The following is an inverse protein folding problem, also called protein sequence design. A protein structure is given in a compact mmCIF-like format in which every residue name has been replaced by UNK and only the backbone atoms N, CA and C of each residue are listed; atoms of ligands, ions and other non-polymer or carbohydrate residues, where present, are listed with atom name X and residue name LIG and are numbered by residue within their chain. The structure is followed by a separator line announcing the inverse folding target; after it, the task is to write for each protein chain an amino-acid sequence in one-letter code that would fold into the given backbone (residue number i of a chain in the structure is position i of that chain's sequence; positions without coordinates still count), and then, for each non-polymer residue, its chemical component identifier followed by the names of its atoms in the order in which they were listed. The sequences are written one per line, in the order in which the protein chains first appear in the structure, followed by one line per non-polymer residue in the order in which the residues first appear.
data_IF_194332493933
#
_entry.id   IF_194332493933
#
_cell.length_a   1.000
_cell.length_b   1.000
_cell.length_c   1.000
_cell.angle_alpha   90.00
_cell.angle_beta   90.00
_cell.angle_gamma   90.00
#
_symmetry.space_group_name_H-M   'P 1'
#
loop_
_entity.id
_entity.type
_entity.pdbx_description
1 polymer ?
#
# COMPACT_ATOMS: atom_id res chain seq x y z
N UNK A 1 12.64 -9.20 -32.43
CA UNK A 1 13.28 -8.69 -31.50
C UNK A 1 12.27 -8.48 -30.26
N UNK A 2 11.39 -9.45 -29.63
CA UNK A 2 10.47 -9.34 -29.07
C UNK A 2 10.44 -8.72 -27.87
N UNK A 3 9.59 -7.71 -27.40
CA UNK A 3 9.83 -7.11 -26.06
C UNK A 3 9.08 -7.14 -25.06
N UNK A 4 9.93 -8.08 -24.06
CA UNK A 4 9.31 -8.57 -23.05
C UNK A 4 8.48 -7.84 -21.99
N UNK A 5 7.27 -7.42 -22.18
CA UNK A 5 6.63 -7.01 -21.13
C UNK A 5 5.98 -7.50 -19.64
N UNK A 6 7.01 -6.81 -18.50
CA UNK A 6 7.25 -7.68 -17.12
C UNK A 6 5.85 -7.48 -17.08
N UNK A 7 4.80 -8.34 -16.64
CA UNK A 7 3.62 -8.98 -16.19
C UNK A 7 3.56 -8.55 -14.80
N UNK A 8 3.36 -7.05 -14.33
CA UNK A 8 2.96 -6.92 -12.72
C UNK A 8 2.17 -7.68 -12.12
N UNK A 9 2.86 -8.54 -11.37
CA UNK A 9 2.07 -9.33 -10.51
C UNK A 9 1.26 -9.07 -9.34
N UNK A 10 0.19 -8.84 -9.89
CA UNK A 10 -0.94 -8.33 -8.50
C UNK A 10 -1.30 -9.53 -7.03
N UNK A 11 -1.06 -7.99 -6.32
CA UNK A 11 -0.86 -8.92 -5.30
C UNK A 11 -1.97 -9.11 -4.32
N UNK A 12 -1.84 -10.52 -2.85
CA UNK A 12 -2.71 -11.00 -2.52
C UNK A 12 -3.76 -10.21 -2.01
N UNK A 13 -4.73 -9.83 -1.76
CA UNK A 13 -5.52 -9.13 -0.35
C UNK A 13 -5.24 -9.20 0.92
N UNK A 14 -6.15 -8.74 1.30
CA UNK A 14 -5.92 -8.95 3.58
C UNK A 14 -6.09 -9.92 3.96
N UNK A 15 -7.28 -10.55 2.81
CA UNK A 15 -7.90 -11.67 3.74
C UNK A 15 -7.83 -13.18 2.97
N UNK A 16 -6.33 -13.59 2.56
CA UNK A 16 -6.58 -14.82 1.84
C UNK A 16 -7.30 -14.89 0.84
N UNK A 17 -7.91 -14.52 0.06
CA UNK A 17 -8.95 -14.10 -1.28
C UNK A 17 -8.08 -14.16 -2.06
N UNK A 18 -7.78 -15.29 -2.49
CA UNK A 18 -7.48 -15.23 -4.19
C UNK A 18 -7.81 -13.40 -4.82
N UNK A 19 -6.91 -12.80 -5.57
CA UNK A 19 -7.38 -12.04 -5.91
C UNK A 19 -8.53 -11.82 -7.11
N UNK A 20 -9.59 -10.84 -6.79
CA UNK A 20 -10.81 -10.80 -6.95
C UNK A 20 -10.68 -11.34 -8.83
N UNK A 21 -11.23 -12.90 -9.35
CA UNK A 21 -10.85 -13.01 -10.52
C UNK A 21 -11.37 -12.55 -11.76
N UNK A 22 -11.40 -11.22 -11.92
CA UNK A 22 -12.17 -10.40 -12.88
C UNK A 22 -11.45 -10.52 -13.94
N UNK A 23 -10.25 -11.17 -13.86
CA UNK A 23 -9.73 -10.97 -15.51
C UNK A 23 -10.22 -12.40 -15.99
N UNK A 24 -10.65 -13.35 -15.81
CA UNK A 24 -11.41 -14.54 -16.00
C UNK A 24 -12.32 -14.32 -17.26
N UNK A 25 -13.40 -13.81 -16.35
CA UNK A 25 -14.74 -13.33 -17.17
C UNK A 25 -15.05 -12.62 -17.80
N UNK A 26 -14.47 -11.04 -17.57
CA UNK A 26 -14.23 -9.87 -18.11
C UNK A 26 -13.45 -10.12 -19.35
N UNK A 27 -12.10 -10.60 -19.11
CA UNK A 27 -10.83 -10.46 -20.18
C UNK A 27 -10.08 -8.94 -19.02
N UNK A 28 -8.69 -9.15 -19.98
CA UNK A 28 -7.98 -8.33 -19.01
C UNK A 28 -8.13 -6.96 -19.38
N UNK A 29 -8.90 -6.29 -20.00
CA UNK A 29 -10.04 -4.93 -20.70
C UNK A 29 -11.46 -5.30 -20.78
N UNK A 30 -12.23 -5.92 -20.81
CA UNK A 30 -13.41 -6.05 -20.50
C UNK A 30 -13.42 -6.65 -22.24
N UNK A 31 -12.79 -6.94 -22.75
CA UNK A 31 -12.99 -7.24 -23.95
C UNK A 31 -13.94 -8.70 -24.19
N UNK A 32 -14.81 -9.15 -22.95
CA UNK A 32 -16.00 -10.14 -22.93
C UNK A 32 -16.86 -9.55 -22.86
N UNK A 33 -17.52 -8.29 -22.41
CA UNK A 33 -18.54 -8.17 -21.68
C UNK A 33 -19.63 -7.40 -22.98
N UNK A 34 -20.88 -7.83 -23.54
CA UNK A 34 -21.77 -7.35 -23.93
C UNK A 34 -21.12 -5.99 -24.80
N UNK A 35 -21.54 -5.84 -26.38
CA UNK A 35 -21.29 -4.67 -26.77
C UNK A 35 -21.71 -3.43 -26.39
N UNK A 36 -22.95 -3.27 -25.90
CA UNK A 36 -24.26 -1.91 -25.24
C UNK A 36 -23.39 -1.74 -23.53
N UNK A 37 -22.89 -3.13 -23.00
CA UNK A 37 -22.58 -2.42 -21.77
C UNK A 37 -20.62 -1.92 -22.07
N UNK A 38 -20.05 -2.40 -22.85
CA UNK A 38 -18.46 -1.94 -23.12
C UNK A 38 -18.84 -0.13 -23.64
N UNK A 39 -20.01 0.08 -24.68
CA UNK A 39 -20.37 1.51 -24.91
C UNK A 39 -20.73 1.95 -23.73
N UNK A 40 -21.61 1.49 -22.99
CA UNK A 40 -22.01 2.38 -21.84
C UNK A 40 -20.83 2.88 -20.82
N UNK A 41 -19.69 1.84 -20.76
CA UNK A 41 -18.22 2.01 -20.07
C UNK A 41 -17.56 2.88 -20.62
N UNK A 42 -17.59 3.35 -21.83
CA UNK A 42 -16.62 4.12 -22.64
C UNK A 42 -17.30 5.68 -22.84
N UNK A 43 -18.94 6.00 -22.79
CA UNK A 43 -19.49 7.19 -22.47
C UNK A 43 -19.62 7.43 -20.77
N UNK A 44 -19.15 6.25 -19.97
CA UNK A 44 -19.03 6.89 -18.64
C UNK A 44 -17.16 7.65 -18.45
N UNK A 45 -16.58 6.44 -19.22
CA UNK A 45 -15.28 7.03 -19.23
C UNK A 45 -15.12 8.37 -19.78
N UNK A 46 -15.55 8.54 -21.38
CA UNK A 46 -15.44 9.73 -21.73
C UNK A 46 -16.26 11.34 -21.24
N UNK A 47 -17.88 10.67 -20.70
CA UNK A 47 -18.26 11.93 -19.73
C UNK A 47 -17.14 12.30 -18.40
N UNK A 48 -16.50 11.31 -17.81
CA UNK A 48 -15.90 11.77 -16.75
C UNK A 48 -14.37 12.50 -17.20
N UNK A 49 -14.10 12.12 -18.40
CA UNK A 49 -12.81 13.10 -19.07
C UNK A 49 -13.52 14.51 -19.81
N UNK A 50 -14.71 14.77 -20.01
CA UNK A 50 -14.94 15.92 -21.05
C UNK A 50 -15.47 16.75 -19.29
N UNK A 51 -15.94 16.58 -18.32
CA UNK A 51 -16.15 17.12 -17.58
C UNK A 51 -14.94 18.07 -17.31
N UNK A 52 -14.02 17.60 -16.89
CA UNK A 52 -12.95 18.69 -15.90
C UNK A 52 -11.82 19.02 -17.24
N UNK A 53 -12.02 18.43 -18.92
CA UNK A 53 -10.75 18.52 -19.91
C UNK A 53 -10.64 19.97 -19.97
N UNK A 54 -10.92 20.87 -20.22
CA UNK A 54 -10.61 22.24 -20.69
C UNK A 54 -10.34 23.33 -19.15
N UNK A 55 -10.72 22.78 -17.90
CA UNK A 55 -9.93 23.34 -16.88
C UNK A 55 -8.68 22.89 -16.50
N UNK A 56 -8.58 21.68 -16.77
CA UNK A 56 -7.40 20.79 -16.68
C UNK A 56 -6.20 21.22 -17.74
N UNK A 57 -6.57 21.43 -18.81
CA UNK A 57 -5.72 21.60 -20.01
C UNK A 57 -5.40 23.35 -19.74
N UNK A 58 -6.15 24.05 -19.30
CA UNK A 58 -5.20 25.30 -19.16
C UNK A 58 -4.50 25.38 -17.73
N UNK A 59 -4.48 24.77 -16.60
CA UNK A 59 -3.67 24.25 -15.77
C UNK A 59 -2.40 23.16 -15.85
N UNK A 60 -2.16 22.35 -16.79
CA UNK A 60 -1.43 21.63 -17.34
C UNK A 60 -0.55 22.23 -17.95
N UNK A 61 -1.37 23.37 -18.88
CA UNK A 61 -0.36 24.28 -19.86
C UNK A 61 0.79 25.30 -18.65
N UNK A 62 0.32 25.87 -17.57
CA UNK A 62 0.67 26.60 -16.29
C UNK A 62 1.92 26.02 -15.93
N UNK A 63 1.75 24.11 -15.67
CA UNK A 63 2.50 23.32 -14.70
C UNK A 63 3.44 23.37 -15.39
N UNK A 64 3.43 22.26 -16.88
CA UNK A 64 4.54 21.97 -17.70
C UNK A 64 5.04 23.43 -18.12
N UNK A 65 4.87 24.27 -17.94
CA UNK A 65 5.57 25.56 -18.27
C UNK A 65 6.48 25.68 -17.37
N UNK A 66 5.85 26.06 -15.88
CA UNK A 66 7.04 25.94 -14.62
C UNK A 66 7.90 24.96 -14.56
N UNK A 67 7.55 23.47 -15.09
CA UNK A 67 8.52 22.93 -14.47
C UNK A 67 9.84 22.84 -15.80
N UNK A 68 9.18 23.47 -17.28
CA UNK A 68 10.21 23.84 -17.90
C UNK A 68 11.18 25.07 -17.29
N UNK A 69 10.89 25.66 -16.99
CA UNK A 69 11.26 27.04 -16.14
C UNK A 69 12.50 26.13 -15.20
N UNK A 70 11.77 25.44 -14.68
CA UNK A 70 12.68 24.76 -13.39
C UNK A 70 14.37 24.01 -14.15
N UNK A 71 13.60 23.32 -14.81
CA UNK A 71 15.05 22.60 -16.23
C UNK A 71 15.75 24.05 -17.00
N UNK A 72 15.65 25.28 -17.05
CA UNK A 72 16.43 26.10 -17.71
C UNK A 72 15.97 26.42 -18.84
N UNK A 73 14.83 25.60 -19.24
CA UNK A 73 14.27 26.33 -20.68
C UNK A 73 13.42 27.16 -20.76
N UNK A 74 13.40 28.32 -20.78
CA UNK A 74 12.56 29.91 -20.64
C UNK A 74 12.26 30.55 -21.44
N UNK A 75 12.63 29.96 -22.82
CA UNK A 75 11.89 30.80 -24.53
C UNK A 75 11.13 29.83 -24.91
N UNK A 76 10.22 29.48 -24.52
CA UNK A 76 9.44 28.59 -25.18
C UNK A 76 7.87 29.07 -25.28
N UNK A 77 6.90 28.80 -26.11
CA UNK A 77 5.99 28.76 -26.81
C UNK A 77 5.28 27.50 -26.49
N UNK A 78 3.53 27.76 -25.84
CA UNK A 78 2.27 26.83 -25.98
C UNK A 78 2.05 26.53 -27.26
N UNK A 79 2.44 25.47 -28.62
CA UNK A 79 1.76 25.44 -30.39
C UNK A 79 0.44 24.63 -29.30
N UNK A 80 -0.84 25.27 -30.02
CA UNK A 80 -2.18 24.83 -29.95
C UNK A 80 -2.38 23.71 -30.67
N UNK A 81 -1.67 23.61 -31.80
CA UNK A 81 -1.87 22.54 -32.64
C UNK A 81 -1.30 21.38 -32.29
N UNK A 82 -0.29 20.99 -31.22
CA UNK A 82 0.32 20.24 -30.78
C UNK A 82 -0.11 19.60 -29.52
N UNK A 83 -0.58 20.72 -28.89
CA UNK A 83 -0.86 20.86 -26.92
C UNK A 83 0.26 20.82 -26.69
N UNK A 84 1.99 21.51 -26.84
CA UNK A 84 2.83 21.10 -26.41
C UNK A 84 3.94 22.22 -26.32
N UNK A 85 4.60 22.52 -25.44
CA UNK A 85 5.54 23.41 -25.21
C UNK A 85 7.11 23.11 -26.37
N UNK A 86 7.39 23.97 -27.04
CA UNK A 86 7.78 24.39 -28.12
C UNK A 86 8.91 25.46 -28.07
N UNK A 87 10.28 25.21 -28.58
CA UNK A 87 11.53 26.18 -28.13
C UNK A 87 11.19 26.88 -30.15
N UNK A 88 11.34 28.06 -30.52
CA UNK A 88 11.22 28.72 -31.23
C UNK A 88 12.66 28.26 -32.45
N UNK A 89 12.29 27.85 -33.30
CA UNK A 89 13.27 27.68 -34.23
C UNK A 89 13.49 28.39 -35.35
N UNK A 90 14.92 28.62 -35.93
CA UNK A 90 15.57 29.28 -36.68
C UNK A 90 14.55 29.96 -37.94
N UNK A 91 13.38 28.79 -38.08
CA UNK A 91 12.36 29.41 -39.30
C UNK A 91 11.45 30.65 -38.77
N UNK A 92 10.70 29.93 -37.26
CA UNK A 92 9.95 31.03 -36.51
C UNK A 92 10.62 32.60 -36.54
N UNK A 93 11.96 32.70 -36.08
CA UNK A 93 12.47 33.82 -36.12
C UNK A 93 12.48 34.48 -37.21
N UNK A 94 12.68 33.91 -38.18
CA UNK A 94 12.74 34.47 -39.98
C UNK A 94 11.08 35.08 -40.19
N UNK A 95 10.37 34.14 -40.16
CA UNK A 95 8.82 34.30 -40.02
C UNK A 95 8.22 35.79 -38.90
N UNK A 96 8.99 35.95 -38.15
CA UNK A 96 8.79 37.30 -36.91
C UNK A 96 9.51 38.32 -37.78
N UNK A 97 10.65 38.31 -38.35
CA UNK A 97 10.95 39.23 -39.43
C UNK A 97 11.99 39.49 -38.77
N UNK A 98 12.91 38.53 -38.15
CA UNK A 98 14.20 38.44 -37.74
C UNK A 98 15.33 37.90 -38.38
N UNK A 99 16.58 38.83 -38.67
CA UNK A 99 17.63 38.45 -39.58
C UNK A 99 18.15 36.92 -39.13
N UNK A 100 18.97 36.15 -39.84
CA UNK A 100 19.54 34.97 -39.81
C UNK A 100 20.40 35.16 -38.77
N UNK A 101 20.78 35.86 -38.06
CA UNK A 101 21.66 35.90 -36.98
C UNK A 101 20.99 35.11 -35.67
N UNK A 102 22.59 34.25 -34.92
CA UNK A 102 22.04 33.41 -34.17
C UNK A 102 21.45 33.77 -33.29
N UNK A 103 20.42 34.21 -32.61
CA UNK A 103 19.54 34.92 -31.49
C UNK A 103 19.78 34.03 -30.53
N UNK A 104 21.43 34.06 -29.85
CA UNK A 104 21.80 33.56 -28.80
C UNK A 104 20.89 33.91 -27.47
N UNK A 105 20.05 32.96 -26.83
CA UNK A 105 19.32 33.21 -25.71
C UNK A 105 20.31 33.20 -24.69
N UNK A 106 20.89 33.97 -24.06
CA UNK A 106 21.31 33.29 -22.59
C UNK A 106 20.10 33.74 -21.16
N UNK A 107 19.27 32.41 -21.48
CA UNK A 107 18.48 32.30 -19.91
C UNK A 107 19.57 33.05 -18.84
N UNK A 108 19.24 33.19 -18.25
CA UNK A 108 19.83 33.81 -16.75
C UNK A 108 18.55 33.52 -15.46
N UNK A 109 19.05 32.02 -14.86
CA UNK A 109 17.80 30.95 -14.47
C UNK A 109 17.51 31.81 -13.12
N UNK A 110 17.10 32.30 -12.89
CA UNK A 110 16.60 32.57 -11.08
C UNK A 110 15.76 31.85 -10.98
N UNK A 111 15.29 31.35 -11.64
CA UNK A 111 13.78 30.51 -11.01
C UNK A 111 14.39 29.44 -10.48
N UNK A 112 15.12 28.85 -11.16
CA UNK A 112 15.53 27.39 -10.19
C UNK A 112 16.73 27.68 -9.12
N UNK A 113 17.42 28.79 -9.03
CA UNK A 113 17.89 29.31 -8.03
C UNK A 113 17.21 29.88 -6.92
N UNK A 114 16.13 30.45 -6.89
CA UNK A 114 15.07 30.55 -6.31
C UNK A 114 14.51 29.60 -5.45
N UNK A 115 14.11 28.65 -6.60
CA UNK A 115 13.28 27.13 -5.90
C UNK A 115 14.06 26.25 -5.00
N UNK A 116 15.65 25.92 -5.44
CA UNK A 116 16.41 26.12 -4.62
C UNK A 116 16.73 26.47 -3.93
N UNK A 117 16.89 27.68 -3.23
CA UNK A 117 17.18 28.46 -1.86
C UNK A 117 15.71 28.46 -1.00
N UNK A 118 14.42 28.30 -1.36
CA UNK A 118 12.99 27.73 -0.71
C UNK A 118 13.25 26.61 -0.18
N UNK A 119 13.50 25.29 -0.61
CA UNK A 119 13.02 24.45 -0.89
C UNK A 119 14.60 23.40 0.04
N UNK A 120 15.51 24.57 -0.24
CA UNK A 120 17.04 24.22 1.23
C UNK A 120 16.41 24.63 2.58
N UNK A 121 15.59 26.17 2.21
CA UNK A 121 15.52 26.62 3.75
C UNK A 121 14.15 25.42 4.52
N UNK A 122 12.56 25.05 3.70
CA UNK A 122 11.96 24.20 4.32
C UNK A 122 12.08 22.96 4.31
N UNK A 123 12.77 22.74 3.57
CA UNK A 123 13.59 21.02 3.42
C UNK A 123 14.45 20.51 4.60
N UNK A 124 15.00 21.42 5.31
CA UNK A 124 15.99 21.49 6.34
C UNK A 124 15.20 20.55 7.51
N UNK A 125 13.99 20.90 7.90
CA UNK A 125 13.33 20.25 9.05
C UNK A 125 12.28 19.63 8.25
N UNK A 126 12.01 18.59 9.07
CA UNK A 126 10.92 17.68 8.68
C UNK A 126 9.77 18.36 9.52
N UNK A 127 8.24 18.71 8.88
CA UNK A 127 7.14 19.03 9.78
C UNK A 127 6.71 17.89 10.57
N UNK A 128 6.94 18.36 12.17
CA UNK A 128 6.23 16.70 12.79
C UNK A 128 5.02 16.77 13.19
N UNK A 129 4.60 15.77 12.71
CA UNK A 129 2.88 15.07 13.04
C UNK A 129 3.20 14.82 14.59
N UNK A 130 2.34 15.19 15.35
CA UNK A 130 2.15 14.77 16.77
C UNK A 130 0.80 14.04 16.98
N UNK A 131 0.75 13.48 17.47
CA UNK A 131 -0.81 12.91 17.84
C UNK A 131 -0.60 13.01 18.84
N UNK A 132 -1.74 14.09 19.47
CA UNK A 132 -2.27 14.36 20.68
C UNK A 132 -3.39 13.56 21.54
N UNK A 133 -3.93 13.09 22.45
CA UNK A 133 -4.87 13.00 23.00
C UNK A 133 -5.95 13.78 22.66
N UNK A 134 -7.29 13.22 22.72
CA UNK A 134 -8.54 14.17 22.65
C UNK A 134 -9.21 14.63 24.56
N UNK A 135 -8.92 13.50 25.14
CA UNK A 135 -8.88 13.62 26.82
C UNK A 135 -7.34 13.29 27.46
N UNK A 136 -7.40 14.00 28.01
CA UNK A 136 -6.36 13.44 29.25
C UNK A 136 -6.51 13.32 30.82
N UNK A 137 -7.49 12.93 30.43
CA UNK A 137 -8.06 12.29 31.83
C UNK A 137 -8.16 11.04 31.68
N UNK A 138 -8.60 10.28 30.35
CA UNK A 138 -8.67 9.25 30.08
C UNK A 138 -7.63 8.33 29.61
N UNK A 139 -7.30 6.97 30.03
CA UNK A 139 -6.33 6.90 30.39
C UNK A 139 -5.79 5.74 28.62
N UNK A 140 -7.25 5.63 28.21
CA UNK A 140 -7.12 5.03 26.62
C UNK A 140 -6.95 5.67 25.77
N UNK A 141 -7.02 7.45 25.94
CA UNK A 141 -6.86 8.27 24.89
C UNK A 141 -5.32 8.50 24.75
N UNK A 142 -4.66 8.69 26.23
CA UNK A 142 -3.68 8.59 26.29
C UNK A 142 -2.25 7.36 25.77
N UNK A 143 -2.74 6.45 26.01
CA UNK A 143 -2.26 5.37 25.09
C UNK A 143 -2.09 5.37 23.57
N UNK A 144 -3.20 5.84 23.39
CA UNK A 144 -3.36 5.41 21.97
C UNK A 144 -2.50 6.21 20.84
N UNK A 145 -2.69 7.82 21.65
CA UNK A 145 -1.92 9.01 21.50
C UNK A 145 -0.58 8.40 21.39
N UNK A 146 0.05 7.65 22.62
CA UNK A 146 1.01 7.25 22.89
C UNK A 146 1.80 6.14 21.86
N UNK A 147 0.96 5.15 21.13
CA UNK A 147 0.84 3.83 20.09
C UNK A 147 0.86 4.54 19.01
N UNK A 148 -0.13 5.97 18.48
CA UNK A 148 0.48 6.61 16.88
C UNK A 148 1.66 7.03 17.24
N UNK A 149 2.27 7.92 18.26
CA UNK A 149 3.27 8.39 18.13
C UNK A 149 4.60 7.91 18.27
N UNK A 150 4.49 6.15 18.84
CA UNK A 150 5.38 5.19 18.80
C UNK A 150 5.51 4.78 17.13
N UNK A 151 4.25 4.35 16.76
CA UNK A 151 4.25 4.00 15.31
C UNK A 151 4.64 5.27 13.77
N UNK A 152 4.44 6.02 14.42
CA UNK A 152 4.98 6.84 12.83
C UNK A 152 6.30 6.92 12.78
N UNK A 153 7.22 6.94 13.20
CA UNK A 153 8.98 6.94 13.05
C UNK A 153 9.34 5.41 12.23
N UNK A 154 8.19 4.52 12.40
CA UNK A 154 8.20 3.44 11.75
C UNK A 154 8.03 3.26 9.95
N UNK A 155 6.53 4.10 9.93
CA UNK A 155 5.56 4.45 8.77
C UNK A 155 6.40 5.79 7.79
N UNK A 156 7.32 6.28 8.58
CA UNK A 156 8.04 7.27 8.09
C UNK A 156 9.45 6.86 7.52
N UNK A 157 9.91 5.57 8.04
CA UNK A 157 11.50 5.55 8.05
C UNK A 157 11.16 4.30 5.96
N UNK A 158 10.12 3.92 6.13
CA UNK A 158 9.17 2.87 5.10
C UNK A 158 8.70 3.51 3.66
N UNK A 159 8.43 4.78 4.18
CA UNK A 159 7.66 5.46 3.16
C UNK A 159 9.01 6.87 2.60
N UNK A 160 10.60 6.47 3.32
CA UNK A 160 11.30 7.38 2.89
C UNK A 160 10.87 9.27 3.02
N UNK A 161 10.54 9.53 4.18
CA UNK A 161 9.67 10.99 4.11
C UNK A 161 10.54 11.82 3.87
N UNK A 162 11.89 12.12 4.16
CA UNK A 162 12.76 12.83 3.63
C UNK A 162 12.65 13.36 1.96
N UNK A 163 12.46 12.02 1.44
CA UNK A 163 12.41 12.34 -0.21
C UNK A 163 11.40 12.73 -0.42
N UNK A 164 10.21 12.08 0.20
CA UNK A 164 8.71 12.50 -0.23
C UNK A 164 8.77 14.23 -0.15
N UNK A 165 8.87 14.57 0.93
CA UNK A 165 9.36 15.65 1.65
C UNK A 165 9.85 16.82 0.37
N UNK A 166 10.72 16.62 -0.31
CA UNK A 166 11.72 17.21 -1.43
C UNK A 166 10.57 17.12 -2.40
N UNK A 167 9.91 16.02 -2.46
CA UNK A 167 8.90 16.19 -3.89
C UNK A 167 7.89 17.26 -3.97
N UNK A 168 7.15 17.25 -2.50
CA UNK A 168 5.93 17.76 -2.44
C UNK A 168 6.51 19.38 -1.76
N UNK A 169 8.09 19.93 -1.89
CA UNK A 169 8.22 20.83 -1.76
C UNK A 169 8.32 21.77 -3.26
N UNK A 170 9.15 20.53 -4.09
CA UNK A 170 8.79 21.10 -5.92
C UNK A 170 7.61 21.08 -6.45
N UNK A 171 7.00 19.88 -6.13
CA UNK A 171 5.52 20.32 -6.33
C UNK A 171 4.80 21.32 -6.12
N UNK A 172 4.74 22.03 -5.27
CA UNK A 172 4.41 23.08 -3.82
C UNK A 172 4.90 24.66 -4.70
N UNK A 173 6.06 23.93 -5.32
CA UNK A 173 7.01 25.74 -5.59
C UNK A 173 6.29 25.45 -7.42
N UNK A 174 6.79 24.65 -8.42
CA UNK A 174 6.35 24.75 -9.37
C UNK A 174 4.94 24.47 -9.67
N UNK A 175 4.23 23.66 -9.17
CA UNK A 175 2.11 22.98 -9.34
C UNK A 175 1.46 24.03 -8.95
N UNK A 176 2.19 24.54 -7.35
CA UNK A 176 1.20 25.17 -5.92
C UNK A 176 0.41 23.93 -5.60
N UNK A 177 -0.18 22.90 -6.23
CA UNK A 177 -0.40 21.97 -6.27
C UNK A 177 -0.16 20.61 -5.89
N UNK A 178 -0.39 19.56 -4.71
CA UNK A 178 0.08 18.34 -4.76
C UNK A 178 -0.87 17.09 -4.14
N UNK A 179 -0.56 16.00 -4.29
CA UNK A 179 -1.54 14.72 -3.45
C UNK A 179 -0.77 14.01 -2.94
N UNK A 180 -1.10 13.84 -1.59
CA UNK A 180 -0.62 12.33 -1.18
C UNK A 180 -1.62 11.16 -1.32
N UNK A 181 -1.67 9.95 -1.50
CA UNK A 181 -2.39 8.64 -1.54
C UNK A 181 -1.37 8.27 -0.81
N UNK A 182 -2.27 7.28 -0.25
CA UNK A 182 -1.89 6.44 1.20
C UNK A 182 -2.77 5.17 1.09
N UNK A 183 -2.01 3.98 1.02
CA UNK A 183 -2.45 3.11 0.87
C UNK A 183 -2.12 1.96 1.60
N UNK A 184 -2.50 0.35 2.28
CA UNK A 184 -1.75 -0.72 2.75
C UNK A 184 -1.23 -1.50 1.45
N UNK A 185 -0.19 -1.98 1.28
CA UNK A 185 0.39 -2.96 0.52
C UNK A 185 0.91 -3.88 0.97
N UNK A 186 0.64 -5.11 0.50
CA UNK A 186 1.10 -6.45 0.80
C UNK A 186 2.09 -6.51 -0.63
N UNK A 187 3.11 -6.92 -0.29
CA UNK A 187 4.16 -7.05 -1.54
C UNK A 187 5.69 -8.12 -0.28
N UNK A 188 5.14 -9.64 -1.31
CA UNK A 188 6.62 -10.26 -0.44
C UNK A 188 7.92 -10.00 -0.97
N UNK A 189 8.38 -9.29 -2.41
CA UNK A 189 9.29 -8.94 -2.38
C UNK A 189 9.81 -7.57 -1.71
N UNK A 190 9.30 -6.91 -1.30
CA UNK A 190 9.56 -5.62 -1.35
C UNK A 190 9.45 -5.36 0.27
N UNK A 191 8.81 -6.08 1.36
CA UNK A 191 9.01 -6.06 2.78
C UNK A 191 8.69 -7.02 3.12
N UNK A 192 9.16 -8.98 3.05
CA UNK A 192 9.68 -10.16 3.04
C UNK A 192 8.96 -10.56 3.58
N UNK A 193 8.94 -11.59 3.92
CA UNK A 193 7.85 -12.89 4.53
C UNK A 193 7.70 -12.80 6.14
N UNK A 194 6.48 -12.95 6.83
CA UNK A 194 6.93 -14.32 8.20
C UNK A 194 5.59 -15.15 8.15
N UNK A 195 6.46 -16.19 8.65
CA UNK A 195 5.78 -17.19 8.92
C UNK A 195 4.71 -17.40 9.94
N UNK A 196 3.48 -17.65 9.28
CA UNK A 196 1.87 -17.95 10.05
C UNK A 196 1.63 -19.34 10.21
N UNK A 197 1.32 -19.90 11.53
CA UNK A 197 1.12 -21.46 11.65
C UNK A 197 0.21 -21.42 11.11
N UNK A 198 -0.70 -22.04 10.11
CA UNK A 198 -1.96 -22.25 9.99
C UNK A 198 -2.42 -23.40 11.25
N UNK A 199 -3.41 -23.21 11.78
CA UNK A 199 -3.65 -24.05 13.02
C UNK A 199 -5.24 -25.40 12.48
N UNK A 200 -5.28 -26.29 12.53
CA UNK A 200 -6.41 -26.52 11.98
C UNK A 200 -6.75 -27.80 13.41
N UNK A 201 -7.99 -27.63 13.74
CA UNK A 201 -8.33 -28.31 14.68
C UNK A 201 -8.77 -29.97 14.65
N UNK A 202 -7.74 -30.92 14.86
CA UNK A 202 -7.98 -31.78 14.65
C UNK A 202 -8.91 -33.07 16.23
N UNK A 203 -9.75 -33.51 15.22
CA UNK A 203 -10.58 -34.55 16.80
C UNK A 203 -9.26 -35.65 16.81
N UNK A 204 -9.18 -35.78 18.24
CA UNK A 204 -8.43 -36.60 19.14
C UNK A 204 -9.05 -37.40 19.67
N UNK A 205 -8.97 -38.77 19.48
CA UNK A 205 -9.65 -39.45 20.58
C UNK A 205 -8.83 -39.89 21.63
N UNK A 206 -9.31 -39.35 23.29
CA UNK A 206 -8.51 -39.49 24.06
C UNK A 206 -8.75 -41.21 24.58
N UNK A 207 -8.00 -41.83 25.22
CA UNK A 207 -8.11 -43.26 25.45
C UNK A 207 -8.57 -43.11 26.68
N UNK A 208 -9.55 -44.68 26.92
CA UNK A 208 -10.33 -44.43 28.04
C UNK A 208 -9.30 -45.10 29.11
N UNK A 209 -9.27 -43.94 30.16
CA UNK A 209 -8.48 -44.64 31.33
C UNK A 209 -9.41 -44.09 32.99
N UNK A 210 -8.75 -44.80 33.72
CA UNK A 210 -9.33 -44.78 34.66
C UNK A 210 -8.11 -43.36 35.53
N UNK A 211 -8.91 -42.63 36.84
CA UNK A 211 -8.13 -42.00 37.61
C UNK A 211 -8.06 -42.19 39.00
N UNK A 212 -7.47 -42.20 39.50
CA UNK A 212 -7.03 -43.11 40.96
C UNK A 212 -7.54 -41.53 41.83
N UNK A 213 -8.74 -42.08 42.72
CA UNK A 213 -9.17 -41.34 43.53
C UNK A 213 -8.09 -40.46 44.79
N UNK A 214 -7.07 -41.68 45.12
CA UNK A 214 -5.67 -40.91 45.87
C UNK A 214 -4.93 -39.98 45.65
N UNK A 215 -4.31 -40.46 44.35
CA UNK A 215 -2.96 -39.73 43.92
C UNK A 215 -3.67 -39.22 42.54
N UNK A 216 -4.59 -39.25 41.87
CA UNK A 216 -4.94 -38.44 40.59
C UNK A 216 -4.45 -39.62 39.20
N UNK A 217 -3.49 -40.36 39.60
CA UNK A 217 -3.22 -40.80 38.23
C UNK A 217 -3.54 -41.61 37.44
N UNK A 218 -2.99 -41.50 35.93
CA UNK A 218 -3.77 -41.90 34.76
C UNK A 218 -3.02 -43.40 34.67
N UNK A 219 -4.99 -44.23 34.53
CA UNK A 219 -3.95 -45.41 34.33
C UNK A 219 -4.59 -45.78 33.11
N UNK A 220 -4.42 -46.31 31.68
CA UNK A 220 -5.14 -46.88 30.88
C UNK A 220 -5.92 -48.17 31.22
N UNK A 221 -7.38 -48.24 30.49
CA UNK A 221 -8.08 -49.33 30.59
C UNK A 221 -7.58 -51.05 30.03
N UNK A 222 -7.10 -50.52 29.13
CA UNK A 222 -6.47 -51.64 28.44
C UNK A 222 -5.45 -52.34 29.43
N UNK A 223 -4.98 -51.52 30.59
CA UNK A 223 -3.35 -51.85 31.28
C UNK A 223 -3.99 -53.57 32.34
N UNK A 224 -3.27 -54.34 31.90
CA UNK A 224 -3.23 -55.49 33.40
C UNK A 224 -3.51 -54.77 34.80
N UNK A 225 -3.04 -53.65 35.07
CA UNK A 225 -3.35 -53.33 36.61
C UNK A 225 -4.46 -52.66 36.62
N UNK A 226 -5.60 -52.35 35.19
CA UNK A 226 -6.82 -51.67 35.38
C UNK A 226 -7.63 -52.98 35.85
N UNK A 227 -7.14 -54.53 35.22
CA UNK A 227 -7.97 -55.39 36.13
C UNK A 227 -7.86 -56.43 37.45
N UNK A 228 -6.63 -55.39 38.13
CA UNK A 228 -6.38 -55.84 39.92
C UNK A 228 -7.39 -54.79 40.47
N UNK A 229 -8.15 -53.82 39.73
CA UNK A 229 -8.68 -53.10 41.00
C UNK A 229 -7.81 -52.37 41.43
N UNK A 230 -6.44 -52.05 41.76
CA UNK A 230 -5.44 -51.77 42.44
C UNK A 230 -4.86 -50.81 41.48
N UNK A 231 -4.21 -49.22 42.22
CA UNK A 231 -3.44 -48.42 41.91
C UNK A 231 -1.78 -48.97 42.24
N UNK A 232 -1.60 -49.16 40.78
CA UNK A 232 0.45 -49.12 40.89
C UNK A 232 0.95 -48.07 41.92
N UNK A 233 0.50 -46.59 41.92
CA UNK A 233 1.27 -45.47 42.58
C UNK A 233 1.29 -45.49 44.21
N UNK A 234 -0.57 -45.60 44.80
CA UNK A 234 -0.88 -45.68 45.76
C UNK A 234 -1.61 -46.83 46.79
N UNK A 235 -1.86 -47.62 45.73
CA UNK A 235 -2.23 -48.77 46.61
C UNK A 235 -3.92 -48.75 46.64
N UNK A 236 -4.81 -47.80 46.64
CA UNK A 236 -6.27 -47.46 46.14
C UNK A 236 -6.41 -48.43 45.61
N UNK A 237 -7.85 -48.51 45.95
CA UNK A 237 -9.20 -49.00 44.73
C UNK A 237 -9.57 -48.12 43.96
N UNK A 238 -9.40 -48.91 42.57
CA UNK A 238 -9.81 -47.96 41.22
C UNK A 238 -10.79 -49.17 40.74
N UNK A 239 -12.42 -48.37 40.98
CA UNK A 239 -13.34 -49.31 40.68
C UNK A 239 -14.27 -48.91 39.06
N UNK A 240 -15.17 -49.10 38.74
CA UNK A 240 -15.87 -48.56 37.61
C UNK A 240 -16.59 -47.74 37.91
N UNK A 241 -16.59 -46.90 39.00
CA UNK A 241 -17.10 -45.43 39.37
C UNK A 241 -15.68 -44.11 38.83
N UNK A 242 -14.42 -44.89 38.88
CA UNK A 242 -13.61 -43.97 38.43
C UNK A 242 -12.92 -43.80 37.17
N UNK A 243 -13.82 -44.80 36.41
CA UNK A 243 -13.73 -45.02 34.19
C UNK A 243 -14.05 -43.61 33.93
N UNK A 244 -13.21 -43.31 33.13
CA UNK A 244 -13.72 -42.21 32.34
C UNK A 244 -13.25 -42.72 30.83
N UNK A 245 -14.78 -43.13 29.98
CA UNK A 245 -14.60 -43.36 28.85
C UNK A 245 -13.83 -42.00 27.54
N UNK A 246 -13.53 -43.04 26.27
CA UNK A 246 -13.25 -42.50 25.02
C UNK A 246 -13.69 -41.32 25.03
N UNK A 247 -12.97 -40.44 24.79
CA UNK A 247 -13.74 -38.98 24.69
C UNK A 247 -13.51 -37.75 23.83
N UNK A 248 -13.67 -37.93 22.37
CA UNK A 248 -13.53 -37.34 21.34
C UNK A 248 -13.10 -35.71 21.85
N UNK A 249 -11.78 -35.03 21.30
CA UNK A 249 -11.63 -34.03 22.05
C UNK A 249 -10.88 -33.27 20.86
N UNK A 250 -11.17 -31.65 20.47
CA UNK A 250 -10.55 -31.37 19.39
C UNK A 250 -9.25 -30.41 19.95
N UNK A 251 -8.08 -30.85 19.09
CA UNK A 251 -6.99 -30.33 19.98
C UNK A 251 -6.90 -29.55 18.26
N UNK A 252 -5.93 -28.23 18.61
CA UNK A 252 -5.48 -26.87 17.36
C UNK A 252 -3.96 -28.02 17.64
N UNK A 253 -3.73 -28.37 16.38
CA UNK A 253 -2.37 -28.74 15.71
C UNK A 253 -2.00 -28.10 14.72
N UNK A 254 -0.80 -27.80 14.64
CA UNK A 254 0.19 -26.45 13.41
C UNK A 254 -0.10 -27.54 12.70
N UNK A 255 -0.94 -27.43 11.29
CA UNK A 255 -0.87 -28.06 10.33
C UNK A 255 0.25 -27.99 9.20
N UNK A 256 0.65 -26.91 9.01
CA UNK A 256 1.72 -26.15 7.99
C UNK A 256 1.64 -24.69 8.34
N UNK A 257 3.13 -23.69 8.28
CA UNK A 257 3.61 -23.04 8.34
C UNK A 257 3.60 -22.24 7.02
N UNK A 258 2.80 -21.22 6.86
CA UNK A 258 2.36 -20.30 5.60
C UNK A 258 3.45 -19.50 5.67
N UNK A 259 4.14 -19.23 5.14
CA UNK A 259 5.04 -17.81 4.19
C UNK A 259 3.61 -16.82 4.19
N UNK A 260 3.74 -15.95 5.03
CA UNK A 260 2.34 -14.73 4.49
C UNK A 260 3.36 -13.51 4.24
N UNK A 261 2.92 -12.70 3.31
CA UNK A 261 3.87 -11.67 2.69
C UNK A 261 3.38 -10.54 3.46
N UNK A 262 4.42 -9.65 3.97
CA UNK A 262 4.37 -8.53 5.09
C UNK A 262 3.51 -7.14 4.09
N UNK A 263 2.27 -6.59 4.94
CA UNK A 263 1.70 -5.38 4.48
C UNK A 263 2.29 -4.45 5.24
N UNK A 264 2.43 -3.18 4.28
CA UNK A 264 2.79 -2.03 4.63
C UNK A 264 2.00 -0.78 3.99
N UNK A 265 1.78 0.63 4.92
CA UNK A 265 1.55 1.54 4.65
C UNK A 265 2.79 2.25 3.91
N UNK A 266 1.70 2.88 2.47
CA UNK A 266 2.83 3.31 1.72
C UNK A 266 2.34 4.83 1.00
N UNK A 267 2.66 5.62 1.38
CA UNK A 267 2.63 6.73 0.69
C UNK A 267 3.26 7.31 -0.45
N UNK A 268 2.00 7.59 -1.62
CA UNK A 268 3.07 7.96 -3.16
C UNK A 268 2.55 9.49 -3.12
N UNK A 269 3.37 10.84 -3.64
CA UNK A 269 3.05 11.66 -3.84
C UNK A 269 2.82 12.11 -5.40
N UNK A 270 1.85 12.85 -5.63
CA UNK A 270 1.45 12.96 -7.33
C UNK A 270 1.86 14.57 -7.41
N UNK A 271 2.21 14.94 -8.48
CA UNK A 271 2.13 16.22 -9.13
C UNK A 271 0.93 17.14 -9.49
N UNK A 272 1.20 18.24 -10.09
CA UNK A 272 -0.38 18.78 -10.33
C UNK A 272 -0.43 17.99 -12.05
N UNK A 273 0.64 17.48 -12.83
CA UNK A 273 0.55 17.14 -13.97
C UNK A 273 -0.03 15.49 -14.10
N UNK A 274 -0.15 14.82 -12.67
CA UNK A 274 -0.99 13.40 -12.36
C UNK A 274 -2.40 13.81 -12.36
N UNK A 275 -2.77 14.73 -11.53
CA UNK A 275 -4.00 15.56 -10.76
C UNK A 275 -5.31 16.06 -11.38
N UNK A 276 -5.72 15.49 -12.12
CA UNK A 276 -7.57 16.02 -12.13
C UNK A 276 -7.95 16.69 -10.95
N UNK A 277 -7.90 18.52 -11.35
CA UNK A 277 -8.39 18.78 -10.22
C UNK A 277 -9.96 19.39 -10.40
N UNK A 278 -10.84 18.98 -9.35
CA UNK A 278 -12.63 19.10 -9.75
C UNK A 278 -12.72 20.30 -9.49
N UNK A 279 -13.47 21.22 -10.65
CA UNK A 279 -14.11 22.87 -10.85
C UNK A 279 -14.73 23.10 -9.33
#
# INVERSE_FOLDING_TARGET
MESTTSVVTQQEDEKGRPPASYEGDIGLRGNKLDPELQDSLRQIVVQFEQEEYTNWRYQYQKFAYADFFYKGSQNLYWNFGTDSWQEPTGADYKRAGYDEGQIYHYPVNFYEALSESIMAVLGQRRTPVRFIPKDFQKDADIAAAKSANDAKPYIDRINKWKLLQKQVLYNAFNHGIWGGYTRWLVDKERFGTHPEPDIEMKVATLPAHFLCPGCGERTPADSFVAMTNTCLQCGGEIGEEHFIPERQVEIPQVKEVREVANGQVITSIFDGLEMKLPH
#
